data_IF_082472733884
#
_entry.id   IF_082472733884
#
_cell.length_a   1.000
_cell.length_b   1.000
_cell.length_c   1.000
_cell.angle_alpha   90.00
_cell.angle_beta   90.00
_cell.angle_gamma   90.00
#
_symmetry.space_group_name_H-M   'P 1'
#
loop_
_entity.id
_entity.type
_entity.pdbx_description
1 polymer ?
#
# COMPACT_ATOMS: atom_id res chain seq x y z
N UNK A 1 0.74 1.30 29.84
CA UNK A 1 0.96 -0.28 30.32
C UNK A 1 0.06 -0.81 29.20
N UNK A 2 1.06 -1.06 28.18
CA UNK A 2 0.87 -2.25 26.95
C UNK A 2 -0.06 -3.21 27.06
N UNK A 3 -0.16 -4.10 28.34
CA UNK A 3 -0.67 -4.98 28.70
C UNK A 3 -2.12 -4.92 29.25
N UNK A 4 -2.42 -3.74 29.84
CA UNK A 4 -4.25 -2.88 30.05
C UNK A 4 -4.25 -2.72 28.37
N UNK A 5 -4.30 -1.73 27.43
CA UNK A 5 -4.35 -2.14 26.17
C UNK A 5 -4.80 -3.28 25.63
N UNK A 6 -3.70 -3.97 25.32
CA UNK A 6 -4.18 -5.52 24.83
C UNK A 6 -5.45 -6.08 25.61
N UNK A 7 -5.80 -6.00 26.67
CA UNK A 7 -6.61 -6.92 27.51
C UNK A 7 -8.11 -5.70 27.40
N UNK A 8 -8.23 -4.78 27.24
CA UNK A 8 -9.24 -3.91 26.31
C UNK A 8 -9.84 -4.47 25.71
N UNK A 9 -8.90 -4.10 24.63
CA UNK A 9 -9.25 -4.60 23.20
C UNK A 9 -9.48 -5.60 23.33
N UNK A 10 -9.11 -6.57 23.88
CA UNK A 10 -9.23 -8.29 23.47
C UNK A 10 -11.01 -8.19 24.46
N UNK A 11 -11.10 -7.72 25.27
CA UNK A 11 -12.67 -8.09 26.18
C UNK A 11 -13.29 -7.18 24.80
N UNK A 12 -13.08 -5.93 24.56
CA UNK A 12 -14.09 -5.36 23.08
C UNK A 12 -14.14 -5.87 22.39
N UNK A 13 -13.20 -6.93 21.75
CA UNK A 13 -13.45 -7.78 20.85
C UNK A 13 -14.20 -9.11 20.73
N UNK A 14 -14.04 -9.74 22.26
CA UNK A 14 -15.12 -10.62 22.83
C UNK A 14 -16.43 -10.27 22.77
N UNK A 15 -16.93 -9.24 23.52
CA UNK A 15 -18.13 -8.30 23.47
C UNK A 15 -18.97 -8.29 22.19
N UNK A 16 -18.17 -8.25 21.20
CA UNK A 16 -18.79 -7.64 19.67
C UNK A 16 -19.16 -8.88 19.26
N UNK A 17 -17.72 -10.40 19.28
CA UNK A 17 -17.70 -11.54 18.67
C UNK A 17 -19.24 -12.42 18.59
N UNK A 18 -19.66 -11.95 19.89
CA UNK A 18 -21.23 -12.99 20.38
C UNK A 18 -22.59 -12.49 19.47
N UNK A 19 -22.00 -11.34 18.60
CA UNK A 19 -23.20 -10.50 17.23
C UNK A 19 -22.96 -10.33 16.17
N UNK A 20 -21.66 -11.57 16.17
CA UNK A 20 -21.14 -11.84 14.35
C UNK A 20 -21.25 -12.80 14.41
N UNK A 21 -22.21 -12.34 12.85
CA UNK A 21 -22.27 -14.05 12.33
C UNK A 21 -20.80 -14.31 11.33
N UNK A 22 -20.07 -14.33 10.57
CA UNK A 22 -19.11 -14.48 9.95
C UNK A 22 -18.12 -12.87 9.69
N UNK A 23 -16.69 -12.90 9.85
CA UNK A 23 -15.51 -12.30 9.68
C UNK A 23 -15.37 -11.87 8.03
N UNK A 24 -15.28 -10.78 7.66
CA UNK A 24 -14.61 -10.38 6.87
C UNK A 24 -12.93 -9.39 7.10
N UNK A 25 -12.29 -10.12 6.09
CA UNK A 25 -10.77 -9.86 6.17
C UNK A 25 -10.25 -9.91 5.17
N UNK A 26 -9.08 -8.81 5.03
CA UNK A 26 -8.42 -8.55 3.56
C UNK A 26 -7.41 -9.13 3.08
N UNK A 27 -6.87 -9.79 4.34
CA UNK A 27 -5.33 -10.55 3.55
C UNK A 27 -5.58 -12.06 4.59
N UNK A 28 -4.92 -13.20 4.10
CA UNK A 28 -4.34 -14.36 4.70
C UNK A 28 -3.61 -14.10 6.17
N UNK A 29 -2.90 -12.91 6.17
CA UNK A 29 -2.54 -12.31 7.43
C UNK A 29 -3.10 -12.11 8.73
N UNK A 30 -4.12 -11.87 8.16
CA UNK A 30 -5.23 -10.75 9.16
C UNK A 30 -6.03 -12.04 9.61
N UNK A 31 -6.55 -12.68 8.42
CA UNK A 31 -6.77 -13.60 8.36
C UNK A 31 -6.71 -15.19 9.50
N UNK A 32 -4.81 -15.17 9.52
CA UNK A 32 -4.37 -15.92 10.61
C UNK A 32 -4.48 -15.08 11.85
N UNK A 33 -4.75 -13.74 12.33
CA UNK A 33 -4.67 -13.40 13.56
C UNK A 33 -5.94 -13.24 14.69
N UNK A 34 -7.18 -13.12 13.58
CA UNK A 34 -8.51 -12.93 13.68
C UNK A 34 -9.11 -14.77 14.33
N UNK A 35 -8.43 -15.58 13.41
CA UNK A 35 -8.57 -17.05 13.69
C UNK A 35 -7.90 -17.58 15.10
N UNK A 36 -7.20 -16.82 15.73
CA UNK A 36 -6.98 -16.76 17.19
C UNK A 36 -7.46 -16.38 18.56
N UNK A 37 -8.85 -15.42 18.12
CA UNK A 37 -9.80 -15.15 18.35
C UNK A 37 -11.14 -15.26 18.42
N UNK A 38 -11.39 -16.08 17.80
CA UNK A 38 -12.84 -16.51 17.40
C UNK A 38 -12.81 -18.02 16.50
N UNK A 39 -13.79 -18.63 16.94
CA UNK A 39 -14.25 -19.94 16.07
C UNK A 39 -15.13 -19.41 15.10
N UNK A 40 -15.64 -18.05 14.82
CA UNK A 40 -16.43 -18.37 13.92
C UNK A 40 -16.15 -18.24 12.31
N UNK A 41 -16.74 -18.27 11.28
CA UNK A 41 -16.27 -18.27 10.08
C UNK A 41 -15.62 -16.78 9.72
N UNK A 42 -14.33 -17.45 8.52
CA UNK A 42 -13.58 -15.91 8.13
C UNK A 42 -13.43 -16.40 6.87
N UNK A 43 -14.04 -14.96 5.90
CA UNK A 43 -13.66 -14.99 4.75
C UNK A 43 -12.35 -14.03 4.39
N UNK A 44 -11.72 -14.19 3.14
CA UNK A 44 -10.66 -13.71 3.17
C UNK A 44 -10.94 -13.17 1.55
N UNK A 45 -11.16 -11.84 1.55
CA UNK A 45 -11.29 -11.35 -0.09
C UNK A 45 -10.93 -10.19 0.47
N UNK A 46 -9.50 -9.75 -0.29
CA UNK A 46 -9.04 -8.59 -0.73
C UNK A 46 -9.89 -7.29 -1.10
N UNK A 47 -9.35 -6.41 -1.00
CA UNK A 47 -10.22 -4.79 -1.60
C UNK A 47 -9.81 -5.89 -3.10
N UNK A 48 -10.91 -4.83 -3.80
CA UNK A 48 -11.05 -5.03 -5.39
C UNK A 48 -10.21 -4.50 -6.14
N UNK A 49 -9.80 -4.27 -7.30
CA UNK A 49 -9.36 -2.88 -8.40
C UNK A 49 -10.18 -3.04 -9.45
N UNK A 50 -10.28 -1.88 -9.75
CA UNK A 50 -11.39 -0.97 -10.90
C UNK A 50 -10.63 -1.03 -12.12
N UNK A 51 -10.36 -1.96 -13.07
CA UNK A 51 -9.25 -1.63 -14.25
C UNK A 51 -9.97 -0.46 -15.25
N UNK A 52 -11.12 -0.02 -14.95
CA UNK A 52 -11.58 1.05 -16.10
C UNK A 52 -11.40 2.50 -14.98
N UNK A 53 -10.42 2.38 -13.85
CA UNK A 53 -9.61 3.21 -13.04
C UNK A 53 -8.31 3.36 -12.86
N UNK A 54 -7.54 1.91 -12.85
CA UNK A 54 -6.54 1.63 -12.57
C UNK A 54 -6.05 0.46 -13.88
N UNK A 55 -4.94 0.95 -14.70
CA UNK A 55 -4.66 0.41 -16.11
C UNK A 55 -3.32 1.59 -16.50
N UNK A 56 -2.44 0.57 -16.87
CA UNK A 56 -1.24 0.87 -17.86
C UNK A 56 -1.31 1.78 -18.95
N UNK A 57 -0.62 2.92 -19.01
CA UNK A 57 -0.56 3.78 -19.77
C UNK A 57 0.78 3.88 -20.94
N UNK A 58 0.31 3.39 -22.11
CA UNK A 58 1.62 3.21 -23.02
C UNK A 58 2.37 4.94 -23.09
N UNK A 59 2.05 6.07 -23.26
CA UNK A 59 2.63 6.99 -23.65
C UNK A 59 3.50 7.67 -22.44
N UNK A 60 4.29 7.46 -21.79
CA UNK A 60 4.74 8.06 -20.35
C UNK A 60 5.72 9.36 -20.88
N UNK A 61 5.87 9.33 -21.85
CA UNK A 61 6.73 10.59 -22.06
C UNK A 61 5.60 11.53 -21.90
N UNK A 62 4.45 11.62 -22.99
CA UNK A 62 3.91 12.62 -22.67
C UNK A 62 3.35 12.80 -20.77
N UNK A 63 3.03 11.88 -20.22
CA UNK A 63 2.80 12.02 -18.97
C UNK A 63 4.05 12.49 -17.97
N UNK A 64 5.47 12.54 -18.30
CA UNK A 64 6.50 13.14 -18.29
C UNK A 64 6.24 14.31 -18.06
N UNK A 65 6.00 14.96 -19.29
CA UNK A 65 6.22 16.52 -19.83
C UNK A 65 4.57 17.02 -19.14
N UNK A 66 3.98 16.70 -19.30
CA UNK A 66 2.34 17.08 -18.43
C UNK A 66 2.86 17.09 -16.74
N UNK A 67 3.38 16.41 -16.29
CA UNK A 67 3.81 16.74 -14.90
C UNK A 67 5.25 17.10 -14.32
N UNK A 68 5.89 17.78 -15.71
CA UNK A 68 6.89 18.42 -15.64
C UNK A 68 7.99 17.75 -14.56
N UNK A 69 8.06 16.08 -15.23
CA UNK A 69 9.14 15.22 -14.64
C UNK A 69 10.17 15.35 -16.01
N UNK A 70 11.66 15.62 -15.30
CA UNK A 70 12.63 15.36 -16.38
C UNK A 70 12.42 13.45 -16.53
N UNK A 71 12.70 13.46 -18.05
CA UNK A 71 12.94 11.77 -18.70
C UNK A 71 14.50 11.25 -17.74
N UNK A 72 15.22 11.96 -17.24
CA UNK A 72 16.86 11.36 -16.73
C UNK A 72 16.21 11.73 -15.19
N UNK A 73 15.12 11.32 -14.46
CA UNK A 73 14.91 11.02 -13.07
C UNK A 73 14.18 10.33 -12.95
N UNK A 74 14.92 9.17 -11.71
CA UNK A 74 14.11 7.98 -10.94
C UNK A 74 13.34 8.39 -10.46
N UNK A 75 11.51 7.94 -10.84
CA UNK A 75 10.87 8.59 -9.61
C UNK A 75 10.06 7.71 -9.06
N UNK A 76 10.33 7.83 -7.80
CA UNK A 76 9.79 7.22 -6.56
C UNK A 76 8.68 7.63 -5.77
N UNK A 77 7.22 6.68 -5.82
CA UNK A 77 6.19 7.14 -5.78
C UNK A 77 6.10 6.51 -4.00
N UNK A 78 5.19 7.64 -3.30
CA UNK A 78 4.77 6.93 -1.71
C UNK A 78 3.70 7.77 -2.05
N UNK A 79 2.36 7.11 -2.01
CA UNK A 79 0.91 8.16 -1.87
C UNK A 79 -0.15 7.89 -0.97
N UNK A 80 0.53 7.32 0.48
CA UNK A 80 -0.17 7.36 1.70
C UNK A 80 0.21 7.93 2.27
N UNK A 81 -1.02 7.96 3.67
CA UNK A 81 -0.27 9.26 4.94
C UNK A 81 0.35 9.12 5.76
N UNK A 82 1.74 9.95 5.73
CA UNK A 82 2.99 9.56 6.97
C UNK A 82 2.71 10.61 8.20
N UNK A 83 1.82 11.47 8.60
CA UNK A 83 1.82 12.07 9.57
C UNK A 83 0.52 11.83 10.80
N UNK A 84 0.66 11.79 12.12
CA UNK A 84 -0.53 11.30 12.71
C UNK A 84 -1.20 12.67 13.85
N UNK A 85 -2.42 12.45 14.01
CA UNK A 85 -3.13 13.24 15.01
C UNK A 85 -3.51 14.78 13.79
N UNK A 86 -3.16 15.42 14.94
CA UNK A 86 -3.06 17.02 14.87
C UNK A 86 -1.57 17.47 15.03
N UNK A 87 -0.76 16.77 15.10
CA UNK A 87 0.49 17.49 15.18
C UNK A 87 1.03 16.61 13.73
N UNK A 88 0.90 17.16 12.99
CA UNK A 88 1.89 16.94 11.64
C UNK A 88 3.11 16.83 10.81
N UNK A 89 3.69 17.07 12.24
CA UNK A 89 5.10 16.66 12.35
C UNK A 89 5.74 14.96 12.75
N UNK A 90 4.76 14.78 13.51
CA UNK A 90 4.97 13.23 14.07
C UNK A 90 4.79 12.37 12.76
N UNK A 91 5.92 11.68 12.52
CA UNK A 91 5.56 10.74 12.11
C UNK A 91 4.59 9.05 12.04
N UNK A 92 3.75 8.75 11.57
CA UNK A 92 2.93 7.86 12.12
C UNK A 92 3.42 6.25 11.69
N UNK A 93 4.06 5.98 12.69
CA UNK A 93 4.91 4.85 12.35
C UNK A 93 4.22 3.31 12.00
N UNK A 94 3.26 3.44 12.00
CA UNK A 94 2.85 2.34 11.42
C UNK A 94 2.55 2.04 10.04
N UNK A 95 2.47 3.50 9.46
CA UNK A 95 2.85 3.74 7.97
C UNK A 95 4.64 4.19 7.72
N UNK A 96 5.16 3.47 7.95
CA UNK A 96 6.84 3.63 8.46
C UNK A 96 7.22 4.64 7.22
N UNK A 97 7.02 6.11 7.69
CA UNK A 97 7.83 7.31 6.42
C UNK A 97 9.06 7.47 7.19
N UNK A 98 9.55 6.76 8.55
CA UNK A 98 11.09 7.10 8.46
C UNK A 98 11.86 5.59 7.74
N UNK A 99 11.40 4.85 7.05
CA UNK A 99 11.95 3.51 7.14
C UNK A 99 11.77 4.04 5.32
N UNK A 100 10.56 4.81 4.90
CA UNK A 100 10.71 5.37 3.30
C UNK A 100 11.69 5.76 3.49
N UNK A 101 12.33 7.00 4.49
CA UNK A 101 13.18 7.90 4.12
C UNK A 101 14.07 7.40 4.16
N UNK A 102 14.60 6.34 5.22
CA UNK A 102 16.25 5.34 5.01
C UNK A 102 16.38 4.76 3.91
N UNK A 103 15.02 4.40 3.24
CA UNK A 103 15.81 3.60 2.03
C UNK A 103 15.61 4.66 0.78
N UNK A 104 15.28 5.67 0.79
CA UNK A 104 15.29 6.64 -0.16
C UNK A 104 16.76 7.09 -0.10
N UNK A 105 17.59 7.49 0.99
CA UNK A 105 18.81 8.17 1.14
C UNK A 105 19.67 6.86 0.86
N UNK A 106 19.24 5.31 0.76
CA UNK A 106 20.22 4.58 0.30
C UNK A 106 20.60 4.13 -1.10
N UNK A 107 19.30 4.54 -1.50
CA UNK A 107 18.81 4.35 -3.05
C UNK A 107 19.55 5.69 -3.93
N UNK A 108 19.90 6.71 -3.04
CA UNK A 108 20.42 7.69 -3.43
C UNK A 108 21.76 7.63 -3.43
N UNK A 109 22.41 6.93 -3.21
CA UNK A 109 24.12 6.67 -3.11
C UNK A 109 24.42 6.00 -4.27
N UNK A 110 23.56 5.25 -5.01
CA UNK A 110 23.83 4.93 -6.29
C UNK A 110 22.96 5.62 -7.47
N UNK A 111 21.83 6.03 -7.10
CA UNK A 111 21.05 6.48 -8.20
C UNK A 111 20.88 8.39 -7.82
N UNK A 112 22.12 9.31 -8.73
CA UNK A 112 21.83 10.57 -7.99
C UNK A 112 20.82 11.21 -8.25
N UNK A 113 20.06 11.02 -9.45
CA UNK A 113 18.86 12.00 -9.84
C UNK A 113 17.68 11.60 -9.63
N UNK A 114 17.47 11.17 -7.95
CA UNK A 114 15.89 10.84 -7.03
C UNK A 114 15.24 11.92 -7.55
N UNK A 115 13.82 11.54 -7.38
CA UNK A 115 12.30 12.27 -7.32
C UNK A 115 11.79 11.78 -7.15
N UNK A 116 10.85 12.29 -5.65
CA UNK A 116 10.02 11.54 -4.83
C UNK A 116 8.67 12.39 -5.11
N UNK A 117 7.47 11.35 -5.71
CA UNK A 117 6.70 12.00 -5.95
C UNK A 117 5.68 11.75 -5.02
N UNK A 118 4.60 12.55 -3.91
CA UNK A 118 4.16 12.32 -3.50
C UNK A 118 2.52 12.70 -3.40
N UNK A 119 1.36 12.22 -2.79
CA UNK A 119 -0.04 12.09 -2.86
C UNK A 119 -0.19 12.09 -1.26
N UNK A 120 -1.37 12.39 -1.38
CA UNK A 120 -2.92 13.02 -0.28
C UNK A 120 -2.42 13.96 0.22
N UNK A 121 -2.79 13.38 1.58
CA UNK A 121 -3.12 13.95 3.34
C UNK A 121 -2.08 14.06 4.19
N UNK A 122 -1.43 14.82 4.52
CA UNK A 122 -0.57 14.86 5.94
C UNK A 122 0.70 14.53 5.69
N UNK A 123 1.60 15.15 4.55
CA UNK A 123 2.34 14.16 4.48
C UNK A 123 3.64 15.05 4.82
N UNK A 124 3.00 16.12 5.58
CA UNK A 124 4.48 16.87 6.43
C UNK A 124 5.90 16.24 7.10
N UNK A 125 5.86 15.02 7.69
CA UNK A 125 6.95 14.73 8.24
C UNK A 125 8.08 14.21 6.87
N UNK A 126 7.12 13.44 5.76
CA UNK A 126 8.19 12.80 4.73
C UNK A 126 8.89 14.24 3.82
N UNK A 127 7.91 15.37 3.74
CA UNK A 127 8.32 16.36 3.24
C UNK A 127 9.38 17.37 3.81
N UNK A 128 9.17 17.69 5.27
CA UNK A 128 10.60 17.88 6.00
C UNK A 128 11.37 17.11 6.09
N UNK A 129 11.21 16.36 5.94
CA UNK A 129 13.18 14.97 5.99
C UNK A 129 13.21 15.05 4.86
N UNK A 130 13.07 15.24 3.37
CA UNK A 130 13.31 15.19 2.13
C UNK A 130 13.81 16.55 1.64
N UNK A 131 13.22 17.77 2.77
CA UNK A 131 14.02 18.93 2.49
C UNK A 131 15.46 19.34 3.42
N UNK A 132 15.08 18.47 4.30
CA UNK A 132 16.72 18.31 5.16
C UNK A 132 18.05 17.55 4.34
N UNK A 133 17.10 16.54 3.90
CA UNK A 133 18.37 15.96 2.73
C UNK A 133 18.55 16.39 1.52
N UNK A 134 17.88 17.65 1.24
CA UNK A 134 17.77 18.07 -0.21
C UNK A 134 17.50 16.95 -1.12
N UNK A 135 16.85 16.64 -1.18
CA UNK A 135 16.16 15.36 -1.77
C UNK A 135 15.39 16.22 -2.92
N UNK A 136 15.01 16.40 -3.89
CA UNK A 136 13.94 16.79 -4.83
C UNK A 136 12.61 15.85 -4.90
N UNK A 137 11.29 16.75 -4.75
CA UNK A 137 9.99 16.11 -4.61
C UNK A 137 9.05 16.96 -5.47
N UNK A 138 7.77 16.15 -5.37
CA UNK A 138 6.74 17.09 -5.96
C UNK A 138 5.67 16.28 -5.74
N UNK A 139 4.39 17.40 -4.26
CA UNK A 139 3.64 16.78 -3.60
C UNK A 139 2.33 17.21 -4.44
N UNK A 140 1.65 16.20 -4.90
CA UNK A 140 0.07 16.69 -5.60
C UNK A 140 -1.08 16.30 -4.14
N UNK A 141 -1.43 17.17 -3.25
CA UNK A 141 -2.30 17.05 -2.21
C UNK A 141 -2.81 16.48 -2.39
N UNK A 142 -4.27 16.79 -3.06
CA UNK A 142 -5.37 16.17 -3.65
C UNK A 142 -5.81 15.87 -5.15
N UNK A 143 -5.19 14.55 -5.22
CA UNK A 143 -5.86 14.38 -6.80
C UNK A 143 -7.00 13.64 -6.48
N UNK A 144 -7.65 13.50 -8.40
CA UNK A 144 -8.89 12.61 -8.58
C UNK A 144 -7.87 11.84 -8.93
N UNK A 145 -8.92 10.39 -9.30
CA UNK A 145 -8.23 9.15 -9.41
C UNK A 145 -7.66 8.79 -10.75
N UNK A 146 -8.22 9.92 -11.38
CA UNK A 146 -7.09 9.90 -13.22
C UNK A 146 -6.08 10.78 -12.81
N UNK A 147 -5.57 11.39 -12.31
CA UNK A 147 -4.51 11.94 -12.02
C UNK A 147 -3.66 10.99 -11.08
N UNK A 148 -4.30 10.25 -10.15
CA UNK A 148 -3.44 9.48 -9.81
C UNK A 148 -2.98 7.98 -10.69
N UNK A 149 -3.91 7.38 -11.03
CA UNK A 149 -3.27 6.57 -12.41
C UNK A 149 -2.35 7.10 -13.18
N UNK A 150 -2.34 8.43 -13.44
CA UNK A 150 -1.49 8.97 -14.34
C UNK A 150 0.10 8.85 -13.54
N UNK A 151 -0.14 9.10 -12.10
CA UNK A 151 1.37 9.60 -11.41
C UNK A 151 1.79 8.02 -11.22
N UNK A 152 1.32 6.98 -11.26
CA UNK A 152 1.54 5.87 -11.48
C UNK A 152 2.22 5.55 -12.43
N UNK A 153 1.85 5.24 -13.07
CA UNK A 153 2.64 5.27 -14.63
C UNK A 153 3.66 5.96 -14.75
N UNK A 154 4.11 6.98 -13.89
CA UNK A 154 5.35 7.98 -14.53
C UNK A 154 6.22 7.22 -13.44
N UNK A 155 6.08 6.38 -12.43
CA UNK A 155 7.22 6.43 -11.08
C UNK A 155 8.00 5.32 -11.95
N UNK A 156 9.00 4.97 -11.55
CA UNK A 156 10.10 4.04 -11.45
C UNK A 156 10.62 3.06 -10.32
N UNK A 157 9.76 3.25 -9.38
CA UNK A 157 9.38 2.55 -8.13
C UNK A 157 8.35 3.32 -7.18
N UNK A 158 7.94 2.26 -6.53
CA UNK A 158 6.29 2.39 -5.48
C UNK A 158 7.28 2.19 -4.50
N UNK A 159 7.07 2.19 -3.42
CA UNK A 159 7.87 2.15 -1.73
C UNK A 159 6.39 1.75 -0.95
N UNK A 160 6.15 0.48 -0.86
CA UNK A 160 5.40 0.40 0.92
C UNK A 160 6.45 0.19 1.59
N UNK A 161 6.43 0.66 2.67
CA UNK A 161 7.70 0.82 4.09
C UNK A 161 6.74 0.40 5.50
N UNK A 162 5.76 0.20 5.28
CA UNK A 162 4.44 0.24 6.27
C UNK A 162 4.99 -1.04 7.48
N UNK A 163 5.20 -0.94 8.47
CA UNK A 163 5.22 -1.95 9.46
C UNK A 163 3.75 -2.41 9.94
N UNK A 164 2.67 -1.85 9.50
CA UNK A 164 1.09 -2.61 10.13
C UNK A 164 0.49 -2.07 8.77
N UNK A 165 -0.26 -3.11 8.03
CA UNK A 165 -1.81 -2.87 6.60
C UNK A 165 -2.29 -4.02 6.92
N UNK A 166 -3.10 -3.55 6.72
CA UNK A 166 -4.65 -5.14 6.71
C UNK A 166 -4.50 -5.25 5.06
N UNK A 167 -4.52 -4.29 4.27
CA UNK A 167 -4.16 -4.50 2.79
C UNK A 167 -3.43 -3.39 1.87
N UNK A 168 -2.81 -2.57 1.65
CA UNK A 168 -2.50 -1.45 1.08
C UNK A 168 -2.70 -1.76 0.04
N UNK A 169 -4.03 -0.60 -0.31
CA UNK A 169 -4.31 -0.69 -2.14
C UNK A 169 -3.71 -0.48 -3.28
N UNK A 170 -2.66 0.20 -2.83
CA UNK A 170 -1.56 0.71 -3.57
C UNK A 170 -1.29 -0.33 -4.32
N UNK A 171 -0.73 -1.90 -3.70
CA UNK A 171 0.15 -2.26 -4.13
C UNK A 171 -0.78 -3.47 -4.88
N UNK A 172 -2.22 -3.54 -4.88
CA UNK A 172 -3.19 -3.99 -6.03
C UNK A 172 -3.39 -2.84 -7.55
N UNK A 173 -3.22 -1.46 -6.94
CA UNK A 173 -3.09 -0.49 -8.21
C UNK A 173 -1.56 -0.62 -8.74
N UNK A 174 -0.92 -0.88 -8.13
CA UNK A 174 0.65 -0.98 -8.79
C UNK A 174 0.50 -2.29 -9.75
N UNK A 175 -0.09 -3.05 -9.44
CA UNK A 175 -0.07 -4.30 -9.55
C UNK A 175 -0.83 -4.17 -11.52
N UNK A 176 -1.83 -3.64 -11.28
CA UNK A 176 -2.67 -3.33 -12.51
C UNK A 176 -2.49 -2.26 -13.41
N UNK A 177 -1.52 -1.08 -12.83
CA UNK A 177 -0.73 -0.47 -13.63
C UNK A 177 0.35 -0.57 -14.13
N UNK A 178 0.78 -1.56 -13.63
CA UNK A 178 2.09 -2.30 -14.17
C UNK A 178 3.14 -1.58 -13.14
N UNK A 179 3.26 -0.47 -12.24
CA UNK A 179 3.99 0.14 -11.87
C UNK A 179 5.23 -0.97 -10.68
N UNK A 180 6.64 -0.69 -10.75
CA UNK A 180 7.40 -1.31 -10.75
C UNK A 180 7.17 -0.91 -9.26
N UNK A 181 6.78 -2.03 -8.22
CA UNK A 181 6.97 -1.72 -6.64
C UNK A 181 7.90 -3.09 -5.64
N UNK A 182 8.30 -2.31 -4.58
CA UNK A 182 8.48 -3.55 -3.36
C UNK A 182 8.00 -2.49 -2.43
N UNK A 183 7.76 -4.19 -1.21
CA UNK A 183 7.02 -3.84 -0.07
C UNK A 183 7.45 -4.86 1.25
N UNK A 184 7.03 -3.90 2.25
CA UNK A 184 7.14 -5.00 3.44
C UNK A 184 6.36 -5.77 3.84
N UNK A 185 6.54 -7.01 4.41
CA UNK A 185 5.50 -8.02 4.22
C UNK A 185 4.13 -7.77 4.99
N UNK A 186 3.34 -7.02 4.23
CA UNK A 186 2.18 -6.43 4.90
C UNK A 186 0.85 -6.47 4.60
N UNK A 187 -0.27 -7.15 4.92
CA UNK A 187 -1.39 -6.97 4.13
C UNK A 187 -1.43 -8.15 3.24
N UNK A 188 -1.84 -7.85 2.36
CA UNK A 188 -1.95 -8.43 1.17
C UNK A 188 -0.44 -8.92 0.27
N UNK A 189 0.72 -7.61 0.84
CA UNK A 189 1.91 -8.22 -0.21
C UNK A 189 2.10 -9.38 -0.38
N UNK A 190 2.49 -10.04 0.65
CA UNK A 190 2.28 -12.01 -0.11
C UNK A 190 1.60 -12.82 -0.70
N UNK A 191 0.87 -11.94 -1.16
CA UNK A 191 -0.62 -12.80 -2.11
C UNK A 191 -0.43 -12.04 -3.19
N UNK A 192 0.14 -11.09 -3.77
CA UNK A 192 0.44 -10.13 -5.02
C UNK A 192 1.30 -9.98 -5.07
N UNK A 193 2.48 -9.89 -4.17
CA UNK A 193 3.56 -9.46 -4.89
C UNK A 193 4.87 -10.74 -4.90
N UNK A 194 5.61 -11.01 -5.76
CA UNK A 194 6.65 -11.99 -5.98
C UNK A 194 7.87 -11.83 -4.61
N UNK A 195 8.67 -13.57 -4.11
CA UNK A 195 8.72 -13.28 -2.43
C UNK A 195 10.21 -11.76 -2.63
N UNK A 196 10.59 -12.00 -4.14
CA UNK A 196 11.90 -10.89 -4.37
C UNK A 196 11.43 -9.71 -4.26
N UNK A 197 10.42 -8.93 -4.59
CA UNK A 197 9.64 -8.00 -4.57
C UNK A 197 8.98 -7.58 -2.76
N UNK A 198 9.58 -8.52 -1.50
CA UNK A 198 8.84 -8.33 -0.34
C UNK A 198 10.22 -7.80 0.26
N UNK A 199 10.43 -7.09 1.52
CA UNK A 199 11.73 -6.77 1.59
C UNK A 199 11.46 -6.75 3.68
N UNK A 200 12.66 -6.90 4.20
CA UNK A 200 12.53 -6.00 5.56
C UNK A 200 14.18 -5.42 5.66
N UNK A 201 13.40 -4.35 6.70
CA UNK A 201 15.02 -3.39 6.36
C UNK A 201 16.16 -3.39 6.73
N UNK A 202 16.48 -4.70 6.79
CA UNK A 202 17.85 -4.81 6.63
C UNK A 202 18.35 -6.17 5.33
N UNK A 203 17.30 -6.28 5.06
CA UNK A 203 17.75 -6.80 2.89
C UNK A 203 17.15 -5.71 2.15
N UNK A 204 16.75 -4.77 2.07
CA UNK A 204 15.90 -4.16 1.18
C UNK A 204 16.65 -3.97 0.28
N UNK A 205 17.76 -3.91 0.17
CA UNK A 205 18.46 -3.36 -1.00
C UNK A 205 18.53 -4.27 -1.90
N UNK A 206 18.24 -5.80 -2.04
CA UNK A 206 18.15 -6.89 -2.28
C UNK A 206 16.66 -7.08 -3.15
N UNK A 207 15.32 -6.15 -2.33
CA UNK A 207 14.35 -6.59 -3.19
C UNK A 207 14.36 -6.09 -5.07
N UNK A 208 13.48 -6.87 -5.54
CA UNK A 208 13.35 -6.45 -6.91
C UNK A 208 12.24 -6.46 -7.30
N UNK A 209 11.45 -5.05 -7.69
CA UNK A 209 10.00 -5.47 -8.69
C UNK A 209 9.55 -6.58 -9.60
N UNK A 210 8.84 -7.44 -9.16
CA UNK A 210 8.29 -8.24 -10.42
C UNK A 210 7.23 -7.59 -10.87
N UNK A 211 7.01 -7.22 -12.03
CA UNK A 211 5.80 -6.48 -12.23
C UNK A 211 4.50 -7.45 -13.12
N UNK A 212 4.88 -8.74 -13.73
CA UNK A 212 4.71 -9.52 -14.66
C UNK A 212 3.55 -10.41 -13.17
N UNK A 213 4.09 -10.85 -12.48
CA UNK A 213 3.41 -11.47 -11.26
C UNK A 213 2.47 -10.67 -10.27
N UNK A 214 3.28 -9.54 -9.60
CA UNK A 214 2.07 -8.49 -9.53
C UNK A 214 1.11 -8.50 -10.14
N UNK A 215 1.03 -8.17 -11.20
CA UNK A 215 0.13 -8.04 -12.39
C UNK A 215 -0.89 -8.83 -12.61
N UNK A 216 -0.32 -10.24 -12.81
CA UNK A 216 -1.30 -11.30 -12.99
C UNK A 216 -2.31 -12.11 -11.38
N UNK A 217 -1.14 -11.43 -10.24
CA UNK A 217 -2.03 -11.63 -8.99
C UNK A 217 -2.93 -10.90 -8.66
N UNK A 218 -2.95 -9.39 -9.19
CA UNK A 218 -3.88 -8.42 -9.00
C UNK A 218 -4.68 -8.24 -9.61
N UNK A 219 -4.91 -9.20 -11.32
CA UNK A 219 -6.09 -9.24 -12.08
C UNK A 219 -6.66 -10.15 -11.32
N UNK A 220 -6.35 -11.36 -10.50
CA UNK A 220 -7.70 -11.83 -9.62
C UNK A 220 -8.84 -11.22 -8.22
N UNK A 221 -8.33 -10.22 -8.37
CA UNK A 221 -9.14 -9.30 -7.89
C UNK A 221 -9.30 -8.26 -8.38
N UNK A 222 -9.99 -8.58 -9.93
CA UNK A 222 -10.67 -7.28 -10.34
C UNK A 222 -11.93 -7.35 -9.96
N UNK A 223 -12.45 -6.09 -10.42
CA UNK A 223 -14.13 -5.57 -9.76
C UNK A 223 -15.14 -6.89 -9.59
N UNK A 224 -15.38 -6.70 -10.94
CA UNK A 224 -16.45 -8.34 -11.46
C UNK A 224 -15.99 -9.27 -10.74
N UNK A 225 -14.80 -9.75 -10.79
CA UNK A 225 -14.78 -11.10 -10.08
C UNK A 225 -14.54 -10.96 -8.93
N UNK A 226 -14.11 -9.79 -7.98
CA UNK A 226 -14.34 -10.01 -6.55
C UNK A 226 -15.08 -9.81 -5.61
N UNK A 227 -16.16 -8.86 -6.47
CA UNK A 227 -17.47 -8.71 -6.42
C UNK A 227 -18.58 -10.26 -6.12
N UNK A 228 -18.59 -11.38 -7.21
CA UNK A 228 -18.94 -12.58 -6.57
C UNK A 228 -18.89 -12.81 -5.24
N UNK A 229 -17.19 -12.62 -4.91
CA UNK A 229 -17.04 -13.41 -3.99
C UNK A 229 -17.63 -12.46 -2.39
N UNK A 230 -17.59 -11.67 -2.76
CA UNK A 230 -18.46 -10.72 -1.94
C UNK A 230 -20.09 -10.94 -1.77
N UNK A 231 -20.87 -10.86 -3.18
CA UNK A 231 -22.54 -11.45 -3.00
C UNK A 231 -21.85 -12.79 -2.34
N UNK A 232 -21.34 -14.35 -3.14
CA UNK A 232 -21.40 -15.39 -2.24
C UNK A 232 -21.28 -15.74 -0.54
N UNK A 233 -20.60 -14.69 -0.09
CA UNK A 233 -20.37 -14.30 1.35
C UNK A 233 -21.69 -13.95 1.94
N UNK A 234 -22.60 -12.94 1.54
CA UNK A 234 -23.66 -12.39 1.95
C UNK A 234 -24.56 -12.98 1.62
N UNK A 235 -24.91 -13.69 0.76
CA UNK A 235 -25.46 -15.14 0.04
C UNK A 235 -25.61 -16.13 1.26
N UNK A 236 -24.46 -16.43 1.56
CA UNK A 236 -24.02 -17.48 2.57
C UNK A 236 -24.76 -17.34 4.13
N UNK A 237 -24.65 -15.98 4.32
CA UNK A 237 -24.80 -15.71 5.79
C UNK A 237 -26.65 -15.79 5.66
N UNK A 238 -27.27 -15.50 4.52
CA UNK A 238 -28.79 -15.33 4.73
C UNK A 238 -29.17 -16.67 4.63
N UNK A 239 -29.01 -17.80 4.13
CA UNK A 239 -29.10 -18.92 3.96
C UNK A 239 -28.43 -19.81 5.25
N UNK A 240 -27.86 -19.28 6.24
CA UNK A 240 -27.80 -20.02 7.63
C UNK A 240 -29.48 -19.83 8.64
#
# INVERSE_FOLDING_TARGET
DETKFENFELNNFKDRDKFVDEYHVISLKTKKQVEKLTDKKITSIPYWVNTNLWFEIFDNERLLRKYKFNSDEFLIGSFQRDSEGSNVELPKLSKGPDRFIEIVKEIRKDIKNIHIVLTGRKRNYIINELEKENIKYSYFKMTDLTTLNELYNCLNLYIVSSRFEGGPQSILECGVTKTPIISTDVGVASEILAPESIFQMHNFKDAKPNIEFAYKNSMKYEMHESFKLFNNMFTGVYEN
#
